data_IF_151341378613
#
_entry.id   IF_151341378613
#
_cell.length_a   1.000
_cell.length_b   1.000
_cell.length_c   1.000
_cell.angle_alpha   90.00
_cell.angle_beta   90.00
_cell.angle_gamma   90.00
#
_symmetry.space_group_name_H-M   'P 1'
#
loop_
_entity.id
_entity.type
_entity.pdbx_description
1 polymer ?
#
# COMPACT_ATOMS: atom_id res chain seq x y z
N UNK A 1 -23.22 3.43 -14.35
CA UNK A 1 -22.17 3.54 -13.40
C UNK A 1 -20.95 3.20 -13.81
N UNK A 2 -20.00 3.94 -12.73
CA UNK A 2 -18.53 4.23 -13.06
C UNK A 2 -17.90 2.79 -12.55
N UNK A 3 -16.80 1.73 -13.37
CA UNK A 3 -16.48 0.53 -12.74
C UNK A 3 -15.59 0.83 -11.77
N UNK A 4 -15.57 0.09 -10.63
CA UNK A 4 -14.36 0.05 -9.60
C UNK A 4 -13.33 0.65 -9.98
N UNK A 5 -12.97 0.14 -11.34
CA UNK A 5 -11.32 0.85 -11.94
C UNK A 5 -11.49 2.38 -12.42
N UNK A 6 -12.83 2.68 -12.89
CA UNK A 6 -12.63 4.05 -13.07
C UNK A 6 -12.63 4.74 -12.33
N UNK A 7 -13.22 4.66 -10.53
CA UNK A 7 -13.40 5.22 -9.42
C UNK A 7 -11.91 5.29 -9.23
N UNK A 8 -11.25 4.20 -9.18
CA UNK A 8 -9.76 4.27 -8.76
C UNK A 8 -9.00 5.18 -9.42
N UNK A 9 -9.15 5.57 -10.64
CA UNK A 9 -8.44 6.31 -11.52
C UNK A 9 -9.04 8.02 -11.26
N UNK A 10 -9.95 8.20 -11.16
CA UNK A 10 -10.96 9.38 -10.11
C UNK A 10 -10.29 9.69 -9.34
N UNK A 11 -10.58 9.52 -8.03
CA UNK A 11 -9.86 9.56 -6.97
C UNK A 11 -8.27 9.77 -6.73
N UNK A 12 -8.33 10.84 -6.55
CA UNK A 12 -7.08 11.54 -6.54
C UNK A 12 -5.29 10.82 -6.46
N UNK A 13 -5.32 11.45 -7.90
CA UNK A 13 -3.66 10.76 -8.20
C UNK A 13 -2.88 12.30 -7.46
N UNK A 14 -2.44 11.32 -6.55
CA UNK A 14 -1.11 12.99 -5.97
C UNK A 14 -0.49 13.69 -7.00
N UNK A 15 -1.36 14.97 -6.85
CA UNK A 15 -0.75 15.66 -8.18
C UNK A 15 0.31 15.43 -8.69
N UNK A 16 1.74 15.78 -7.64
CA UNK A 16 2.92 15.69 -8.04
C UNK A 16 3.13 14.35 -8.57
N UNK A 17 2.91 13.49 -8.27
CA UNK A 17 3.30 12.02 -9.05
C UNK A 17 2.81 11.83 -10.31
N UNK A 18 1.77 12.52 -10.76
CA UNK A 18 0.70 12.52 -12.01
C UNK A 18 2.06 13.78 -12.70
N UNK A 19 2.75 14.88 -12.33
CA UNK A 19 3.60 15.31 -12.80
C UNK A 19 5.07 15.17 -13.15
N UNK A 20 5.15 14.08 -11.95
CA UNK A 20 6.45 13.82 -11.70
C UNK A 20 6.51 12.22 -13.52
N UNK A 21 5.79 11.65 -13.01
CA UNK A 21 5.09 10.66 -14.65
C UNK A 21 5.11 11.41 -15.79
N UNK A 22 4.34 12.22 -15.82
CA UNK A 22 4.61 12.92 -17.23
C UNK A 22 6.53 13.89 -17.33
N UNK A 23 6.98 14.07 -16.58
CA UNK A 23 8.32 14.49 -16.57
C UNK A 23 9.34 12.96 -16.80
N UNK A 24 9.24 12.16 -16.66
CA UNK A 24 10.04 10.96 -16.92
C UNK A 24 9.32 10.17 -17.89
N UNK A 25 8.46 10.93 -18.38
CA UNK A 25 7.85 9.65 -19.38
C UNK A 25 7.29 8.85 -19.19
N UNK A 26 6.43 8.31 -17.91
CA UNK A 26 5.75 7.28 -17.72
C UNK A 26 4.59 7.55 -16.70
N UNK A 27 3.49 8.33 -17.23
CA UNK A 27 2.37 9.03 -16.77
C UNK A 27 1.51 8.01 -16.24
N UNK A 28 1.60 6.99 -16.80
CA UNK A 28 0.90 5.52 -16.05
C UNK A 28 1.71 5.09 -15.02
N UNK A 29 3.10 5.70 -14.80
CA UNK A 29 3.60 4.27 -14.01
C UNK A 29 3.93 2.73 -14.00
N UNK A 30 3.96 2.22 -15.49
CA UNK A 30 4.06 0.83 -15.92
C UNK A 30 4.86 0.24 -14.70
N UNK A 31 4.65 -1.24 -15.01
CA UNK A 31 5.18 -2.31 -14.09
C UNK A 31 6.28 -2.67 -15.49
N UNK A 32 7.33 -2.73 -14.36
CA UNK A 32 8.41 -3.91 -15.35
C UNK A 32 8.39 -5.24 -15.63
N UNK A 33 8.33 -5.75 -16.77
CA UNK A 33 8.36 -7.15 -16.76
C UNK A 33 8.57 -8.33 -15.53
N UNK A 34 10.10 -7.80 -15.08
CA UNK A 34 10.33 -8.58 -14.22
C UNK A 34 9.53 -8.59 -12.90
N UNK A 35 8.88 -7.37 -12.35
CA UNK A 35 8.35 -7.20 -11.23
C UNK A 35 6.81 -7.99 -11.51
N UNK A 36 6.62 -7.64 -12.52
CA UNK A 36 5.19 -8.61 -13.06
C UNK A 36 5.05 -10.14 -13.39
N UNK A 37 6.27 -10.55 -13.67
CA UNK A 37 6.47 -12.13 -13.55
C UNK A 37 6.85 -12.41 -11.80
N UNK A 38 7.41 -11.59 -11.07
CA UNK A 38 7.71 -11.63 -9.29
C UNK A 38 6.49 -11.87 -8.97
N UNK A 39 4.81 -11.09 -9.33
CA UNK A 39 4.19 -11.02 -8.88
C UNK A 39 2.75 -12.37 -9.58
N UNK A 40 3.39 -13.02 -10.42
CA UNK A 40 2.91 -14.56 -10.94
C UNK A 40 3.28 -15.24 -10.41
N UNK A 41 4.53 -15.29 -9.23
CA UNK A 41 5.22 -16.67 -9.24
C UNK A 41 4.05 -16.86 -7.77
N UNK A 42 4.39 -18.33 -7.51
CA UNK A 42 3.79 -18.91 -6.49
C UNK A 42 3.64 -19.03 -4.94
N UNK A 43 4.85 -18.19 -4.93
CA UNK A 43 5.43 -17.69 -3.28
C UNK A 43 4.74 -16.21 -3.43
N UNK A 44 4.17 -15.57 -4.21
CA UNK A 44 3.82 -14.57 -4.61
C UNK A 44 1.71 -14.44 -4.40
N UNK A 45 1.42 -13.94 -5.89
CA UNK A 45 -0.27 -13.84 -5.81
C UNK A 45 -0.44 -15.73 -6.68
N UNK A 46 0.31 -15.77 -7.60
CA UNK A 46 0.11 -16.54 -8.59
C UNK A 46 -0.61 -16.07 -9.95
N UNK A 47 -0.88 -14.67 -10.26
CA UNK A 47 -1.19 -13.60 -11.13
C UNK A 47 -0.48 -12.86 -12.00
N UNK A 48 -0.04 -12.91 -12.56
CA UNK A 48 1.07 -11.80 -13.89
C UNK A 48 0.00 -10.57 -14.01
N UNK A 49 -0.05 -9.15 -13.23
CA UNK A 49 -0.41 -8.46 -13.87
C UNK A 49 -0.33 -8.21 -15.28
N UNK A 50 -1.54 -7.74 -16.18
CA UNK A 50 -1.12 -7.29 -17.17
C UNK A 50 -0.58 -5.80 -17.77
N UNK A 51 -0.02 -5.42 -19.00
CA UNK A 51 0.74 -4.53 -18.80
C UNK A 51 0.15 -3.30 -18.53
N UNK A 52 -1.23 -3.28 -18.87
CA UNK A 52 -2.10 -1.98 -18.97
C UNK A 52 -3.00 -1.86 -17.60
N UNK A 53 -2.53 -2.34 -16.80
CA UNK A 53 -2.62 -2.92 -15.33
C UNK A 53 -2.69 -1.14 -14.79
N UNK A 54 -3.58 -1.08 -13.54
CA UNK A 54 -3.79 0.25 -13.34
C UNK A 54 -2.47 0.45 -12.20
N UNK A 55 -1.71 1.34 -12.40
CA UNK A 55 -0.60 1.67 -10.71
C UNK A 55 -1.07 2.63 -10.42
N UNK A 56 -0.91 2.55 -8.94
CA UNK A 56 -0.74 4.21 -8.37
C UNK A 56 -0.03 3.90 -6.60
N UNK A 57 1.32 5.24 -7.03
CA UNK A 57 2.02 5.13 -5.12
C UNK A 57 1.15 6.23 -4.42
N UNK A 58 1.58 5.61 -3.44
CA UNK A 58 0.80 6.30 -2.03
C UNK A 58 -0.56 6.86 -2.07
N UNK A 59 -1.32 5.50 -2.38
CA UNK A 59 -2.74 5.53 -2.44
C UNK A 59 -3.52 5.58 -1.31
N UNK A 60 -4.57 6.78 -1.25
CA UNK A 60 -4.93 6.72 0.41
C UNK A 60 -6.26 6.26 0.38
N UNK A 61 -5.91 5.79 1.78
CA UNK A 61 -6.88 4.39 1.65
C UNK A 61 -8.18 5.05 2.13
N UNK A 62 -9.24 6.28 2.35
CA UNK A 62 -9.99 6.36 2.24
C UNK A 62 -10.61 6.42 0.21
N UNK A 63 -10.01 7.13 -0.35
CA UNK A 63 -10.19 7.04 -1.51
C UNK A 63 -10.29 5.52 -1.89
N UNK A 64 -9.51 4.63 -1.78
CA UNK A 64 -9.76 3.20 -2.09
C UNK A 64 -11.48 2.44 -1.61
N UNK A 65 -11.71 3.23 -0.15
CA UNK A 65 -13.09 2.94 0.38
C UNK A 65 -14.15 3.65 -0.61
N UNK A 66 -13.87 4.71 -0.62
CA UNK A 66 -14.99 5.51 -1.23
C UNK A 66 -14.72 4.89 -3.02
N UNK A 67 -13.68 4.59 -3.59
CA UNK A 67 -14.03 3.87 -4.81
C UNK A 67 -14.86 2.53 -4.89
N UNK A 68 -14.40 1.53 -3.69
CA UNK A 68 -15.33 0.61 -3.60
C UNK A 68 -16.73 0.55 -3.03
N UNK A 69 -17.06 1.81 -2.03
CA UNK A 69 -18.04 1.94 -1.89
C UNK A 69 -18.84 2.21 -3.01
N UNK A 70 -18.78 3.32 -3.70
CA UNK A 70 -19.27 3.78 -4.73
C UNK A 70 -19.34 3.15 -6.15
N UNK A 71 -18.79 2.15 -6.15
CA UNK A 71 -18.86 0.34 -7.51
C UNK A 71 -20.05 -0.11 -6.88
N UNK A 72 -20.47 0.07 -5.85
CA UNK A 72 -21.80 -0.57 -5.52
C UNK A 72 -22.72 -0.43 -6.27
N UNK A 73 -23.74 -0.86 -6.77
CA UNK A 73 -25.29 -0.55 -7.49
C UNK A 73 -26.01 0.97 -6.90
N UNK A 74 -26.31 0.45 -5.61
CA UNK A 74 -27.01 1.22 -4.78
C UNK A 74 -26.84 2.64 -4.73
N UNK A 75 -25.35 2.82 -4.22
CA UNK A 75 -24.44 3.67 -3.82
C UNK A 75 -24.24 4.51 -5.10
N UNK A 76 -24.93 6.05 -4.83
CA UNK A 76 -24.82 7.21 -5.64
C UNK A 76 -23.73 8.32 -6.00
N UNK A 77 -22.74 8.11 -6.61
CA UNK A 77 -21.53 9.19 -6.67
C UNK A 77 -21.86 10.70 -6.19
N UNK A 78 -23.09 11.50 -6.10
CA UNK A 78 -23.44 12.26 -6.01
C UNK A 78 -24.46 12.83 -4.97
N UNK A 79 -23.48 12.14 -3.56
CA UNK A 79 -24.01 12.25 -1.92
C UNK A 79 -23.34 12.60 -1.40
N UNK A 80 -24.04 12.70 0.25
CA UNK A 80 -22.76 12.61 1.41
C UNK A 80 -23.43 10.77 1.51
N UNK A 81 -22.40 10.39 2.12
CA UNK A 81 -22.34 9.24 2.38
C UNK A 81 -22.14 9.13 3.74
N UNK A 82 -22.78 8.16 4.50
CA UNK A 82 -22.67 7.17 6.03
C UNK A 82 -21.55 7.08 5.98
N UNK A 83 -20.36 7.63 7.35
CA UNK A 83 -19.46 7.06 7.75
C UNK A 83 -19.11 6.38 9.17
N UNK A 84 -20.27 5.32 9.09
CA UNK A 84 -20.88 5.13 10.30
C UNK A 84 -19.93 3.68 10.78
N UNK A 85 -19.11 3.36 10.12
CA UNK A 85 -18.02 2.56 10.25
C UNK A 85 -16.49 3.32 10.70
N UNK A 86 -16.28 4.87 10.72
CA UNK A 86 -15.75 5.38 10.71
C UNK A 86 -14.55 5.45 10.13
N UNK A 87 -14.37 4.72 8.32
CA UNK A 87 -12.90 4.32 7.56
C UNK A 87 -13.07 5.35 7.14
N UNK A 88 -13.61 6.72 6.52
CA UNK A 88 -13.15 7.83 5.84
C UNK A 88 -12.74 8.53 7.29
N UNK A 89 -11.30 8.63 7.80
CA UNK A 89 -10.42 9.36 8.61
C UNK A 89 -10.10 10.39 8.43
N UNK A 90 -9.88 11.28 6.84
CA UNK A 90 -9.21 12.08 6.69
C UNK A 90 -7.81 12.19 7.33
N UNK A 91 -7.02 11.26 7.76
CA UNK A 91 -5.56 10.75 8.15
C UNK A 91 -4.91 10.44 6.85
N UNK A 92 -4.07 10.59 6.50
CA UNK A 92 -2.70 10.27 5.74
C UNK A 92 -2.40 9.20 6.06
N UNK A 93 -3.27 8.18 5.56
CA UNK A 93 -2.98 6.34 5.71
C UNK A 93 -3.25 5.86 4.62
N UNK A 94 -1.99 5.54 3.27
CA UNK A 94 -1.53 5.31 2.26
C UNK A 94 -0.67 4.05 2.24
N UNK A 95 -0.97 3.23 1.17
CA UNK A 95 -0.52 2.24 0.41
C UNK A 95 0.89 2.47 -0.14
N UNK A 96 1.42 2.29 0.09
CA UNK A 96 3.15 2.45 -1.34
C UNK A 96 2.37 2.14 -2.33
N UNK A 97 2.18 1.52 -2.85
CA UNK A 97 1.92 0.40 -4.28
C UNK A 97 0.62 -0.03 -4.16
N UNK A 98 -0.28 0.55 -5.03
CA UNK A 98 -1.69 0.06 -5.42
C UNK A 98 -1.38 -0.22 -7.04
N UNK A 99 -1.65 -1.53 -7.14
CA UNK A 99 -2.26 -2.29 -8.84
C UNK A 99 -3.73 -3.01 -8.74
N UNK A 100 -4.30 -2.55 -9.47
CA UNK A 100 -5.71 -3.00 -9.80
C UNK A 100 -5.96 -3.33 -11.81
N UNK A 101 -6.34 -3.96 -11.19
CA UNK A 101 -6.45 -5.27 -12.97
C UNK A 101 -7.99 -5.93 -12.87
N UNK A 102 -8.23 -6.38 -14.04
CA UNK A 102 -9.65 -6.94 -14.46
C UNK A 102 -8.53 -8.52 -14.72
N UNK A 103 -9.12 -10.26 -13.98
CA UNK A 103 -8.26 -10.69 -14.03
C UNK A 103 -9.37 -11.99 -14.42
N UNK A 104 -10.12 -12.38 -15.62
CA UNK A 104 -11.35 -13.21 -15.62
C UNK A 104 -12.61 -12.52 -15.12
N UNK A 105 -13.27 -12.90 -14.38
CA UNK A 105 -14.70 -12.07 -13.96
C UNK A 105 -14.17 -11.02 -12.74
N UNK A 106 -12.69 -11.49 -12.10
CA UNK A 106 -12.53 -10.49 -10.76
C UNK A 106 -11.97 -9.55 -11.12
N UNK A 107 -12.02 -8.38 -10.10
CA UNK A 107 -10.49 -7.34 -10.70
C UNK A 107 -9.99 -7.40 -9.15
N UNK A 108 -8.59 -7.78 -9.39
CA UNK A 108 -7.92 -7.82 -8.49
C UNK A 108 -6.61 -7.01 -7.92
N UNK A 109 -6.90 -6.49 -6.24
CA UNK A 109 -6.31 -5.47 -6.06
C UNK A 109 -5.01 -5.94 -5.31
N UNK A 110 -4.05 -5.59 -5.78
CA UNK A 110 -2.56 -5.63 -5.21
C UNK A 110 -2.24 -4.60 -4.25
N UNK A 111 -2.15 -4.64 -3.02
CA UNK A 111 -2.45 -3.44 -1.79
C UNK A 111 -0.39 -3.94 -1.41
N UNK A 112 0.27 -3.01 -1.71
CA UNK A 112 2.03 -3.41 -1.41
C UNK A 112 2.61 -2.34 -0.61
N UNK A 113 3.07 -2.88 0.78
CA UNK A 113 3.69 -1.87 1.46
C UNK A 113 5.17 -2.10 1.54
N UNK A 114 5.99 -1.19 1.50
CA UNK A 114 7.25 -1.12 1.17
C UNK A 114 8.27 -0.50 2.31
N UNK A 115 9.41 -1.49 2.88
CA UNK A 115 10.10 -0.91 3.67
C UNK A 115 11.69 -1.08 2.79
N UNK A 116 12.43 -0.39 2.56
CA UNK A 116 13.96 -0.21 2.31
C UNK A 116 14.83 -0.52 3.42
N UNK A 117 15.63 0.76 4.17
CA UNK A 117 16.72 0.57 5.11
C UNK A 117 16.28 0.74 6.49
N UNK A 118 14.45 0.89 7.17
CA UNK A 118 13.86 0.84 8.26
C UNK A 118 13.34 -0.47 8.22
N UNK A 119 13.45 -1.15 9.50
CA UNK A 119 12.67 -2.00 10.46
C UNK A 119 10.80 -2.02 10.33
N UNK A 120 10.37 -3.32 9.58
CA UNK A 120 9.53 -3.26 10.19
C UNK A 120 8.97 -3.38 11.27
N UNK A 121 7.46 -2.44 11.71
CA UNK A 121 6.78 -2.15 13.09
C UNK A 121 5.59 -3.08 13.16
N UNK A 122 5.22 -4.00 14.06
CA UNK A 122 4.31 -4.47 14.74
C UNK A 122 2.72 -3.66 14.84
N UNK A 123 2.98 -2.09 15.83
CA UNK A 123 2.38 -1.08 15.57
C UNK A 123 1.55 -0.72 14.48
N UNK A 124 2.36 -0.49 13.32
CA UNK A 124 2.27 -0.09 12.11
C UNK A 124 1.45 -0.88 11.38
N UNK A 125 1.92 -2.27 10.91
CA UNK A 125 1.08 -2.75 10.78
C UNK A 125 -0.13 -3.51 10.48
N UNK A 126 0.21 -3.98 12.14
CA UNK A 126 -1.66 -3.84 12.77
C UNK A 126 -2.63 -3.04 12.88
N UNK A 127 -2.21 -1.69 12.82
CA UNK A 127 -3.41 -0.95 12.51
C UNK A 127 -3.38 -0.69 10.78
N UNK A 128 -3.27 -0.92 9.82
CA UNK A 128 -2.69 -1.09 8.91
C UNK A 128 -4.04 -2.70 8.50
N UNK A 129 -3.98 -3.49 9.02
CA UNK A 129 -4.36 -4.32 8.56
C UNK A 129 -5.63 -4.24 9.01
N UNK A 130 -6.43 -3.26 10.85
CA UNK A 130 -7.21 -3.19 11.17
C UNK A 130 -7.92 -2.34 10.03
N UNK A 131 -7.30 -1.16 9.25
CA UNK A 131 -8.01 -0.17 8.19
C UNK A 131 -8.37 -1.10 7.21
N UNK A 132 -7.58 -2.06 6.96
CA UNK A 132 -7.64 -3.14 5.96
C UNK A 132 -9.24 -3.84 6.15
N UNK A 133 -9.29 -4.20 7.09
CA UNK A 133 -10.61 -5.18 7.54
C UNK A 133 -11.49 -4.21 7.85
N UNK A 134 -11.21 -3.13 7.80
CA UNK A 134 -12.84 -1.91 8.10
C UNK A 134 -12.66 -2.02 6.64
N UNK A 135 -12.06 -1.91 5.58
CA UNK A 135 -12.48 -1.09 3.80
C UNK A 135 -13.29 -2.69 3.53
N UNK A 136 -12.63 -3.63 3.95
CA UNK A 136 -13.16 -4.99 2.82
C UNK A 136 -13.19 -6.00 3.55
N UNK A 137 -13.56 -6.02 5.08
CA UNK A 137 -14.21 -7.53 5.99
C UNK A 137 -12.83 -8.33 6.16
N UNK A 138 -13.76 -9.01 6.81
CA UNK A 138 -13.12 -10.65 6.86
C UNK A 138 -13.13 -11.35 5.59
N UNK A 139 -14.32 -11.30 4.70
CA UNK A 139 -14.21 -11.64 3.65
C UNK A 139 -14.58 -11.30 2.29
N UNK A 140 -13.69 -10.26 1.77
CA UNK A 140 -14.20 -9.48 0.42
C UNK A 140 -14.72 -9.67 -0.30
N UNK A 141 -15.07 -10.70 -0.25
CA UNK A 141 -16.11 -10.97 -1.69
C UNK A 141 -17.65 -10.88 -1.60
N UNK A 142 -18.25 -11.01 0.47
CA UNK A 142 -19.33 -11.02 0.48
C UNK A 142 -19.78 -9.04 0.65
N UNK A 143 -18.45 -8.35 0.64
CA UNK A 143 -18.50 -7.27 0.95
C UNK A 143 -18.44 -6.53 -0.58
N UNK A 144 -17.64 -6.95 -1.30
CA UNK A 144 -17.45 -6.25 -2.60
C UNK A 144 -17.48 -7.98 -3.60
N UNK A 145 -18.86 -8.14 -3.74
CA UNK A 145 -18.77 -9.62 -5.03
C UNK A 145 -17.72 -8.86 -6.31
N UNK A 146 -16.86 -9.66 -6.54
CA UNK A 146 -15.92 -9.98 -8.02
C UNK A 146 -14.51 -8.91 -7.93
N UNK A 147 -14.72 -8.16 -6.17
CA UNK A 147 -13.67 -7.68 -5.89
C UNK A 147 -12.55 -8.71 -5.02
N UNK A 148 -10.86 -9.20 -5.15
CA UNK A 148 -10.29 -9.75 -4.84
C UNK A 148 -9.44 -8.93 -4.29
N UNK A 149 -8.57 -8.40 -2.88
CA UNK A 149 -8.16 -7.90 -2.11
C UNK A 149 -6.17 -8.67 -2.37
N UNK A 150 -5.01 -8.26 -2.20
CA UNK A 150 -4.22 -9.65 -2.01
C UNK A 150 -3.13 -7.96 -1.38
N UNK A 151 -2.76 -9.12 -0.28
CA UNK A 151 -1.82 -7.74 0.46
C UNK A 151 -0.33 -8.25 0.53
N UNK A 152 0.93 -7.55 0.09
CA UNK A 152 2.39 -7.87 0.52
C UNK A 152 2.77 -6.86 1.17
N UNK A 153 4.15 -7.22 1.94
CA UNK A 153 5.40 -6.38 2.25
C UNK A 153 6.58 -6.74 1.38
N UNK A 154 6.91 -5.63 0.92
CA UNK A 154 7.97 -5.53 -0.33
C UNK A 154 9.25 -4.65 0.74
N UNK A 155 10.45 -5.64 0.53
CA UNK A 155 11.89 -4.91 1.22
C UNK A 155 12.86 -5.50 0.65
N UNK A 156 14.43 -5.32 1.28
CA UNK A 156 14.96 -6.00 0.47
C UNK A 156 15.69 -7.25 1.37
N UNK A 157 15.42 -7.12 2.76
CA UNK A 157 15.33 -8.40 3.90
C UNK A 157 14.27 -8.67 4.39
N UNK A 158 14.16 -9.95 4.21
CA UNK A 158 13.27 -10.78 5.00
C UNK A 158 12.05 -9.75 6.36
N UNK A 159 11.22 -10.33 6.08
CA UNK A 159 10.36 -9.75 7.02
C UNK A 159 10.46 -10.58 8.27
N UNK A 160 10.60 -9.85 9.51
CA UNK A 160 11.13 -10.73 10.76
C UNK A 160 9.98 -11.50 11.58
N UNK A 161 10.56 -12.45 11.73
CA UNK A 161 9.35 -13.60 12.37
C UNK A 161 9.06 -12.96 13.54
N UNK A 162 9.16 -11.87 13.89
CA UNK A 162 8.32 -11.12 15.17
C UNK A 162 6.65 -10.43 14.87
N UNK A 163 7.06 -10.48 13.41
CA UNK A 163 5.57 -9.66 13.33
C UNK A 163 4.49 -10.77 13.15
N UNK A 164 3.32 -9.79 14.07
CA UNK A 164 2.33 -10.90 14.61
C UNK A 164 1.09 -10.40 13.43
N UNK A 165 1.14 -11.64 12.52
CA UNK A 165 0.18 -11.48 11.47
C UNK A 165 -1.24 -12.55 11.86
N UNK A 166 -1.34 -13.16 13.02
CA UNK A 166 -1.90 -14.47 13.29
C UNK A 166 -3.63 -13.32 13.20
N UNK A 167 -3.66 -11.96 13.83
CA UNK A 167 -4.88 -11.14 14.07
C UNK A 167 -4.95 -10.90 12.41
N UNK A 168 -4.60 -10.96 11.52
CA UNK A 168 -4.99 -10.28 10.34
C UNK A 168 -5.98 -11.10 9.30
N UNK A 169 -6.78 -10.04 8.57
CA UNK A 169 -7.08 -11.36 8.04
C UNK A 169 -7.12 -11.99 6.73
N UNK A 170 -7.81 -13.51 6.76
CA UNK A 170 -7.01 -14.47 5.92
C UNK A 170 -6.42 -13.99 4.61
N UNK A 171 -7.52 -13.54 3.87
CA UNK A 171 -6.51 -12.59 2.58
C UNK A 171 -5.61 -11.78 2.08
N UNK A 172 -4.68 -11.31 3.58
CA UNK A 172 -3.80 -11.05 3.64
C UNK A 172 -2.26 -11.61 3.83
N UNK A 173 -2.73 -12.91 4.15
CA UNK A 173 -1.74 -13.67 4.63
C UNK A 173 -1.52 -15.13 3.55
N UNK A 174 -0.62 -16.07 3.73
CA UNK A 174 -0.08 -17.07 2.80
C UNK A 174 -0.83 -18.26 4.17
N UNK A 175 -0.77 -19.73 3.43
CA UNK A 175 -1.37 -20.59 3.97
C UNK A 175 -0.80 -21.04 5.39
N UNK A 176 0.62 -20.19 5.48
CA UNK A 176 0.71 -20.38 7.23
C UNK A 176 0.85 -19.21 7.94
N UNK A 177 -0.57 -18.37 7.90
CA UNK A 177 -0.60 -17.26 8.09
C UNK A 177 0.95 -16.47 8.40
N UNK A 178 1.27 -15.98 7.93
CA UNK A 178 2.15 -15.29 7.45
C UNK A 178 1.93 -14.31 6.25
N UNK A 179 3.21 -12.87 6.04
CA UNK A 179 2.74 -11.98 5.46
C UNK A 179 3.42 -12.47 4.06
N UNK A 180 2.71 -12.27 3.03
CA UNK A 180 3.45 -12.42 1.65
C UNK A 180 4.27 -11.70 1.82
N UNK A 181 5.76 -12.12 1.24
CA UNK A 181 6.89 -11.10 1.02
C UNK A 181 7.74 -11.32 -0.22
N UNK A 182 7.95 -10.22 -0.95
CA UNK A 182 8.74 -10.19 -2.41
C UNK A 182 9.95 -9.16 -1.72
N UNK A 183 10.65 -9.89 -2.20
CA UNK A 183 12.10 -8.62 -2.07
C UNK A 183 12.54 -8.17 -3.43
N UNK A 184 13.11 -6.65 -2.61
CA UNK A 184 13.39 -6.49 -3.75
C UNK A 184 14.78 -5.82 -3.46
N UNK A 185 15.83 -5.61 -3.94
CA UNK A 185 17.46 -5.00 -3.38
C UNK A 185 16.99 -3.74 -3.86
N UNK A 186 17.74 -2.95 -3.16
CA UNK A 186 18.06 -1.41 -2.81
C UNK A 186 19.23 -1.38 -3.25
N UNK A 187 19.86 -0.20 -3.97
CA UNK A 187 21.50 0.08 -4.15
C UNK A 187 22.02 -0.14 -3.01
N UNK A 188 23.20 -0.81 -2.75
CA UNK A 188 24.31 -0.86 -1.28
C UNK A 188 25.18 0.22 -0.89
N UNK A 189 25.28 1.13 -2.37
CA UNK A 189 25.51 1.87 -1.80
C UNK A 189 25.56 3.57 -1.19
N UNK A 190 23.92 3.60 -1.09
CA UNK A 190 23.36 4.45 -0.82
C UNK A 190 23.71 5.05 1.25
N UNK A 191 23.91 5.80 1.16
CA UNK A 191 24.18 6.40 2.44
C UNK A 191 23.09 7.33 3.20
N UNK A 192 22.91 6.69 4.84
CA UNK A 192 21.76 7.74 5.38
C UNK A 192 22.18 8.64 6.23
N UNK A 193 21.82 10.12 6.33
CA UNK A 193 22.03 10.75 7.19
C UNK A 193 21.41 10.93 8.57
N UNK A 194 21.88 10.82 9.03
CA UNK A 194 21.47 10.16 10.75
C UNK A 194 21.73 11.56 11.45
N UNK A 195 20.64 12.37 11.80
CA UNK A 195 20.69 13.36 12.89
C UNK A 195 21.56 12.77 14.47
N UNK A 196 22.02 13.34 14.88
CA UNK A 196 23.19 13.21 16.02
C UNK A 196 23.32 14.11 16.87
N UNK A 197 23.78 13.88 18.17
CA UNK A 197 24.00 14.59 19.32
C UNK A 197 25.62 15.15 18.60
N UNK A 198 25.83 15.87 20.15
CA UNK A 198 27.58 16.29 19.76
C UNK A 198 28.30 15.40 19.82
N UNK A 199 27.87 14.23 20.42
CA UNK A 199 29.40 13.28 20.37
C UNK A 199 28.76 12.27 19.26
N UNK A 200 28.27 12.74 18.26
CA UNK A 200 27.82 11.68 17.15
C UNK A 200 27.12 10.64 16.99
N UNK A 201 26.21 10.38 18.46
CA UNK A 201 25.08 9.29 18.88
C UNK A 201 23.59 9.72 18.44
N UNK A 202 22.74 8.58 17.25
CA UNK A 202 22.01 8.74 16.89
C UNK A 202 20.51 9.71 17.96
N UNK A 203 19.97 10.48 17.50
CA UNK A 203 18.79 10.85 18.32
C UNK A 203 17.75 10.99 17.05
N UNK A 204 16.60 10.52 18.37
CA UNK A 204 15.36 10.29 17.30
C UNK A 204 14.40 11.80 17.33
N UNK A 205 14.53 12.24 18.30
CA UNK A 205 14.45 13.48 19.36
C UNK A 205 15.03 14.74 19.16
N UNK A 206 14.48 15.80 18.62
CA UNK A 206 15.23 17.34 19.51
C UNK A 206 15.62 17.66 20.96
N UNK A 207 16.56 17.68 21.76
CA UNK A 207 16.38 17.85 22.98
C UNK A 207 16.69 18.89 23.68
N UNK A 208 15.64 19.71 22.70
CA UNK A 208 14.93 21.27 23.22
C UNK A 208 13.73 21.18 22.87
N UNK A 209 13.19 20.75 22.04
CA UNK A 209 11.59 20.59 21.46
C UNK A 209 11.19 21.12 20.51
N UNK A 210 12.53 21.77 19.41
CA UNK A 210 11.93 22.90 18.51
C UNK A 210 12.41 22.42 17.32
N UNK A 211 12.92 20.92 17.21
CA UNK A 211 13.57 20.61 16.13
C UNK A 211 14.79 20.80 15.82
N UNK A 212 15.71 21.11 16.41
CA UNK A 212 17.46 21.45 16.19
C UNK A 212 17.89 20.44 16.52
N UNK A 213 19.11 19.66 15.77
CA UNK A 213 19.90 18.85 16.37
C UNK A 213 21.40 19.42 16.49
N UNK A 214 22.07 19.04 16.93
CA UNK A 214 23.58 19.54 17.25
C UNK A 214 24.44 19.05 16.43
N UNK A 215 24.07 17.90 15.29
CA UNK A 215 24.63 17.38 13.95
C UNK A 215 24.06 16.49 13.51
N UNK A 216 24.59 15.76 12.21
CA UNK A 216 24.57 14.97 11.49
C UNK A 216 25.33 14.13 11.28
N UNK A 217 25.61 12.89 10.99
CA UNK A 217 26.56 11.65 10.54
C UNK A 217 25.94 11.25 9.23
N UNK A 218 26.68 10.18 8.27
CA UNK A 218 26.61 9.49 7.15
C UNK A 218 27.14 8.18 7.71
#
# INVERSE_FOLDING_TARGET
MPTFLKLLESFNRKERFFLVGQALGNPNFQLSDGFRSMLGGQDAFGIVPPKDALVFMDYHLDWLHASLFLSLPENDVNGIHPNSRNIATGTQEDIDLLIAFQYESNIHVLLIEAKGATRWNNRQLTSKAEKFRNIFGECPEKEYPGIVPHFCLMSPKQVPQSIKSTEWPEWMTNNDNKPIWLRLDIPTDRRKVTRCDENGNPQAHSPNGIGYFNGWTI
#
